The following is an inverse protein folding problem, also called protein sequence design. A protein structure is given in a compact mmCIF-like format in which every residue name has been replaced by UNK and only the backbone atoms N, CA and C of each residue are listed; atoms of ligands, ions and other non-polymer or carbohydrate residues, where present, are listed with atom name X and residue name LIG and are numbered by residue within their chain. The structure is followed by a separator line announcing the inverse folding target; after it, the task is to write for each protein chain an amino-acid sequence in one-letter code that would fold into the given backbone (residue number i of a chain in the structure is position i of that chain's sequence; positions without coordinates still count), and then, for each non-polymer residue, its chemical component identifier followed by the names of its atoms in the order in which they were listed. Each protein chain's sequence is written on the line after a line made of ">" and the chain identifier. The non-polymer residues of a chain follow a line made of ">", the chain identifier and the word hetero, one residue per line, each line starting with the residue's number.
data_IF_847215499976
#
_entry.id   IF_847215499976
#
_cell.length_a   1.000
_cell.length_b   1.000
_cell.length_c   1.000
_cell.angle_alpha   90.00
_cell.angle_beta   90.00
_cell.angle_gamma   90.00
#
_symmetry.space_group_name_H-M   'P 1'
#
loop_
_entity.id
_entity.type
_entity.pdbx_description
1 polymer ?
#
# COMPACT_ATOMS: atom_id res chain seq x y z
N UNK A 1 12.51 3.37 -14.36
CA UNK A 1 11.49 1.88 -14.01
C UNK A 1 10.35 2.71 -13.42
N UNK A 2 9.06 2.41 -13.29
CA UNK A 2 8.39 2.86 -12.44
C UNK A 2 8.32 2.65 -11.12
N UNK A 3 7.87 3.18 -9.97
CA UNK A 3 7.64 2.42 -8.92
C UNK A 3 6.31 2.11 -8.34
N UNK A 4 5.98 0.54 -7.69
CA UNK A 4 4.77 0.33 -7.96
C UNK A 4 4.63 -0.37 -6.10
N UNK A 5 4.13 0.46 -5.40
CA UNK A 5 3.53 -0.12 -3.88
C UNK A 5 2.58 -1.54 -3.85
N UNK A 6 3.03 -1.99 -2.81
CA UNK A 6 2.09 -3.10 -3.11
C UNK A 6 1.16 -3.28 -1.55
N UNK A 7 -0.09 -3.27 -1.42
CA UNK A 7 -0.03 -2.61 -0.29
C UNK A 7 -1.53 -4.78 0.60
N UNK A 8 -1.27 -4.74 1.74
CA UNK A 8 -1.64 -6.10 1.52
C UNK A 8 -3.20 -5.83 2.58
N UNK A 9 -3.49 -6.98 2.63
CA UNK A 9 -5.33 -7.13 3.46
C UNK A 9 -4.86 -7.09 4.45
N UNK A 10 -6.57 -6.96 5.37
CA UNK A 10 -6.06 -6.95 7.01
C UNK A 10 -5.70 -8.09 7.96
N UNK A 11 -5.51 -8.94 7.44
CA UNK A 11 -4.96 -10.22 8.61
C UNK A 11 -3.44 -10.70 7.57
N UNK A 12 -3.55 -9.78 6.76
CA UNK A 12 -1.66 -10.50 6.14
C UNK A 12 -0.90 -9.46 6.15
N UNK A 13 0.51 -9.90 5.42
CA UNK A 13 1.63 -8.86 5.84
C UNK A 13 1.99 -8.92 4.24
N UNK A 14 3.58 -7.93 4.08
CA UNK A 14 4.35 -7.65 3.32
C UNK A 14 4.46 -8.69 2.28
N UNK A 15 4.56 -10.34 3.36
CA UNK A 15 5.51 -11.47 3.02
C UNK A 15 4.23 -12.34 2.02
N UNK A 16 2.89 -11.95 1.59
CA UNK A 16 1.90 -12.56 1.15
C UNK A 16 2.11 -12.20 -0.20
N UNK A 17 2.74 -11.22 -0.77
CA UNK A 17 3.21 -10.70 -1.95
C UNK A 17 4.46 -11.33 -2.71
N UNK A 18 5.19 -12.42 -2.33
CA UNK A 18 6.75 -12.65 -2.41
C UNK A 18 6.79 -12.51 -3.65
N UNK A 19 5.82 -13.64 -4.34
CA UNK A 19 5.55 -14.34 -5.77
C UNK A 19 5.56 -13.18 -6.51
N UNK A 20 4.49 -12.08 -6.05
CA UNK A 20 4.21 -11.55 -7.43
C UNK A 20 5.02 -10.11 -7.25
N UNK A 21 6.01 -9.73 -6.19
CA UNK A 21 7.09 -8.85 -6.21
C UNK A 21 8.28 -10.06 -7.08
N UNK A 22 8.48 -11.09 -7.23
CA UNK A 22 9.29 -11.57 -8.12
C UNK A 22 8.92 -11.30 -9.44
N UNK A 23 7.78 -11.21 -10.04
CA UNK A 23 7.16 -11.64 -11.47
C UNK A 23 7.49 -9.91 -11.37
N UNK A 24 7.24 -9.01 -10.92
CA UNK A 24 7.00 -7.97 -11.23
C UNK A 24 8.15 -7.19 -11.55
N UNK A 25 9.23 -7.59 -10.67
CA UNK A 25 10.55 -7.09 -10.63
C UNK A 25 11.32 -6.90 -11.31
N UNK A 26 10.70 -7.10 -12.84
CA UNK A 26 11.46 -6.90 -14.46
C UNK A 26 11.36 -5.58 -14.96
N UNK A 27 9.67 -4.96 -14.75
CA UNK A 27 9.27 -4.23 -15.12
C UNK A 27 8.73 -3.41 -14.15
N UNK A 28 8.90 -3.43 -12.68
CA UNK A 28 8.96 -2.33 -11.36
C UNK A 28 9.55 -1.86 -10.47
N UNK A 29 9.62 -1.20 -10.15
CA UNK A 29 10.85 -1.05 -8.78
C UNK A 29 10.00 -1.25 -7.89
N UNK A 30 9.46 -2.20 -6.89
CA UNK A 30 8.15 -2.75 -6.62
C UNK A 30 8.99 -2.88 -4.62
N UNK A 31 8.01 -2.21 -3.87
CA UNK A 31 7.79 -2.34 -2.73
C UNK A 31 6.99 -2.49 -2.17
N UNK A 32 6.86 -3.04 -1.14
CA UNK A 32 5.70 -3.89 -0.02
C UNK A 32 6.25 -3.21 0.96
N UNK A 33 4.83 -2.79 1.98
CA UNK A 33 4.73 -2.04 2.79
C UNK A 33 3.95 -2.81 4.18
N UNK A 34 4.28 -3.35 4.99
CA UNK A 34 3.55 -3.99 6.52
C UNK A 34 2.43 -2.69 7.30
N UNK A 35 1.49 -2.74 7.13
CA UNK A 35 0.70 -1.51 8.18
C UNK A 35 0.64 -1.76 9.52
N UNK A 36 0.37 -0.73 10.67
CA UNK A 36 0.49 -0.91 12.01
C UNK A 36 0.00 -2.32 12.54
N UNK A 37 0.65 -3.27 13.46
CA UNK A 37 -0.40 -4.10 13.96
C UNK A 37 -0.42 -5.46 12.91
N UNK A 38 0.36 -5.41 11.64
CA UNK A 38 0.13 -6.32 11.07
C UNK A 38 2.06 -7.24 10.10
N UNK A 39 1.61 -8.25 10.28
CA UNK A 39 2.84 -9.17 9.53
C UNK A 39 4.02 -8.76 11.15
N UNK A 40 5.37 -8.23 10.74
CA UNK A 40 6.39 -7.81 12.10
C UNK A 40 6.19 -6.87 12.10
N UNK A 41 5.47 -5.88 11.81
CA UNK A 41 5.36 -4.33 12.45
C UNK A 41 4.73 -4.33 13.82
N UNK A 42 5.66 -3.43 14.58
CA UNK A 42 4.82 -3.32 16.06
C UNK A 42 3.61 -2.32 15.94
N UNK A 43 2.67 -2.49 16.66
CA UNK A 43 1.58 -1.93 16.70
C UNK A 43 1.87 -0.14 17.44
N UNK A 44 0.97 0.45 16.29
CA UNK A 44 1.42 1.93 16.94
C UNK A 44 -0.31 2.66 17.89
N UNK A 45 0.11 3.56 18.61
CA UNK A 45 -0.99 3.89 19.71
C UNK A 45 -2.37 4.49 19.07
N UNK A 46 -2.36 4.37 17.74
CA UNK A 46 -3.61 5.39 16.88
C UNK A 46 -4.38 3.71 16.12
N UNK A 47 -5.54 4.52 16.15
CA UNK A 47 -6.41 3.30 15.46
C UNK A 47 -6.17 2.47 14.36
N UNK A 48 -6.37 1.45 13.71
CA UNK A 48 -6.57 0.66 13.23
C UNK A 48 -7.69 1.26 12.16
N UNK A 49 -7.28 2.45 11.35
CA UNK A 49 -8.72 2.95 10.52
C UNK A 49 -7.82 2.97 9.10
N UNK A 50 -8.65 3.04 8.19
CA UNK A 50 -8.18 3.08 6.89
C UNK A 50 -7.43 4.61 6.50
N UNK A 51 -7.67 5.73 7.26
CA UNK A 51 -7.47 6.67 7.25
C UNK A 51 -5.76 6.67 7.60
N UNK A 52 -5.68 6.30 8.82
CA UNK A 52 -4.44 6.08 10.10
C UNK A 52 -3.58 5.12 8.62
N UNK A 53 -3.91 4.01 7.89
CA UNK A 53 -3.03 3.43 7.41
C UNK A 53 -2.59 4.13 6.19
N UNK A 54 -3.59 5.03 5.76
CA UNK A 54 -2.67 6.04 4.96
C UNK A 54 -2.34 7.05 5.09
N UNK A 55 -1.63 7.33 6.42
CA UNK A 55 -0.87 8.14 7.02
C UNK A 55 0.54 7.57 6.70
N UNK A 56 0.66 5.94 7.02
CA UNK A 56 1.59 5.42 7.05
C UNK A 56 2.03 5.41 5.65
N UNK A 57 0.73 5.08 4.70
CA UNK A 57 1.83 5.48 3.60
C UNK A 57 2.22 6.51 3.15
N UNK A 58 1.86 7.39 3.23
CA UNK A 58 2.41 9.07 3.31
C UNK A 58 3.41 9.00 3.21
N UNK A 59 3.58 8.46 5.13
CA UNK A 59 4.83 9.24 6.16
C UNK A 59 6.08 8.38 5.03
N UNK A 60 5.74 6.89 4.73
CA UNK A 60 6.54 6.51 4.14
C UNK A 60 7.43 6.63 2.96
N UNK A 61 6.17 7.20 2.11
CA UNK A 61 6.72 7.96 0.72
C UNK A 61 7.35 8.88 0.89
N UNK A 62 7.18 9.97 2.41
CA UNK A 62 8.26 11.29 2.50
C UNK A 62 9.11 10.58 2.84
N UNK A 63 9.66 9.53 3.44
CA UNK A 63 11.00 9.37 3.88
C UNK A 63 11.62 8.60 3.05
N UNK A 64 11.36 8.32 1.71
CA UNK A 64 12.07 7.78 0.90
C UNK A 64 11.75 8.32 -0.71
N UNK A 65 11.38 10.02 -0.07
CA UNK A 65 11.75 10.88 -1.34
C UNK A 65 10.62 10.75 -2.55
N UNK A 66 9.80 10.20 -2.10
CA UNK A 66 8.38 9.55 -3.46
C UNK A 66 7.68 10.25 -3.74
N UNK A 67 7.32 11.08 -4.61
CA UNK A 67 6.21 12.11 -5.03
C UNK A 67 4.96 11.36 -5.45
N UNK A 68 4.95 10.32 -6.47
CA UNK A 68 4.20 9.77 -6.93
C UNK A 68 4.47 8.23 -6.98
N UNK A 69 3.75 7.37 -6.57
CA UNK A 69 3.40 5.99 -6.93
C UNK A 69 2.40 5.29 -7.44
N UNK A 70 1.90 4.27 -7.88
CA UNK A 70 0.97 3.45 -8.47
C UNK A 70 1.23 2.20 -7.27
N UNK A 71 -0.08 2.05 -7.21
CA UNK A 71 -0.61 1.28 -6.27
C UNK A 71 -1.67 -0.13 -6.58
N UNK A 72 -0.63 -1.23 -5.68
CA UNK A 72 -1.49 -2.10 -5.89
C UNK A 72 -2.23 -2.42 -4.68
N UNK A 73 -3.02 -2.92 -4.29
CA UNK A 73 -3.98 -3.06 -3.03
C UNK A 73 -4.59 -4.36 -3.26
N UNK A 74 -4.88 -5.10 -1.97
CA UNK A 74 -5.25 -6.44 -1.96
C UNK A 74 -6.09 -6.27 -0.74
N UNK A 75 -7.55 -6.32 -0.34
CA UNK A 75 -8.59 -6.60 0.04
C UNK A 75 -8.81 -5.14 0.92
N UNK A 76 -8.08 -4.97 1.95
CA UNK A 76 -8.37 -3.65 2.71
C UNK A 76 -6.96 -2.69 2.05
N UNK A 77 -6.44 -3.86 1.52
CA UNK A 77 -4.75 -2.48 0.90
C UNK A 77 -5.45 -1.72 -0.10
N UNK A 78 -6.78 -2.49 -1.11
CA UNK A 78 -7.63 -1.34 -2.05
C UNK A 78 -7.75 -0.36 -1.59
N UNK A 79 -8.92 -0.79 -0.41
CA UNK A 79 -9.51 0.81 0.36
C UNK A 79 -8.45 1.62 1.08
N UNK A 80 -7.49 1.18 1.36
CA UNK A 80 -6.31 2.43 1.49
C UNK A 80 -5.71 2.83 -0.05
N UNK A 81 -5.57 2.77 -1.02
CA UNK A 81 -5.64 3.02 -2.03
C UNK A 81 -6.74 4.13 -2.60
N UNK A 82 -7.87 3.57 -2.40
CA UNK A 82 -8.61 4.25 -3.13
C UNK A 82 -9.08 5.83 -1.94
N UNK A 83 -8.76 5.54 -1.04
CA UNK A 83 -8.36 6.63 -0.06
C UNK A 83 -7.47 7.63 -0.51
N UNK A 84 -6.27 7.23 -0.70
CA UNK A 84 -5.22 7.90 -1.26
C UNK A 84 -5.91 8.79 -2.03
N UNK A 85 -6.32 7.88 -3.43
CA UNK A 85 -6.72 8.53 -4.90
C UNK A 85 -7.35 9.65 -4.36
N UNK A 86 -8.49 9.34 -3.39
CA UNK A 86 -9.57 10.29 -3.20
C UNK A 86 -9.04 11.79 -2.39
N UNK A 87 -8.11 11.31 -1.51
CA UNK A 87 -7.52 12.62 -0.67
C UNK A 87 -6.25 13.47 -0.88
N UNK A 88 -5.49 12.51 -1.34
CA UNK A 88 -4.36 12.91 -2.38
C UNK A 88 -4.02 12.71 -3.78
N UNK A 89 -4.72 12.79 -4.49
CA UNK A 89 -4.64 12.24 -5.72
C UNK A 89 -3.34 12.96 -6.53
N UNK A 90 -2.81 13.55 -6.25
CA UNK A 90 -1.09 14.20 -6.41
C UNK A 90 -0.31 12.69 -6.21
N UNK A 91 -0.83 12.04 -5.17
CA UNK A 91 0.52 11.18 -4.51
C UNK A 91 0.52 9.96 -5.26
N UNK A 92 -0.51 9.74 -5.64
CA UNK A 92 -0.78 8.28 -6.70
C UNK A 92 -0.93 8.42 -8.01
N UNK A 93 -0.24 7.31 -8.65
CA UNK A 93 -0.74 7.32 -10.29
C UNK A 93 -1.78 6.36 -10.48
N UNK A 94 -1.62 5.71 -11.34
CA UNK A 94 -2.78 4.25 -11.16
C UNK A 94 -2.49 3.16 -10.15
N UNK A 95 -3.91 2.98 -9.80
CA UNK A 95 -4.10 2.13 -9.09
C UNK A 95 -4.80 0.83 -9.67
N UNK A 96 -4.82 -0.31 -8.62
CA UNK A 96 -5.25 -1.78 -9.61
C UNK A 96 -5.49 -2.30 -7.65
N UNK A 97 -6.68 -2.96 -7.66
CA UNK A 97 -7.32 -3.70 -6.47
C UNK A 97 -7.29 -5.19 -6.73
N UNK A 98 -7.57 -5.83 -6.05
CA UNK A 98 -7.88 -7.16 -5.91
C UNK A 98 -8.94 -7.49 -4.39
N UNK A 99 -9.86 -8.21 -4.53
CA UNK A 99 -10.66 -8.55 -3.39
C UNK A 99 -11.07 -7.49 -3.18
N UNK A 100 -11.09 -6.44 -3.49
CA UNK A 100 -11.95 -5.24 -2.84
C UNK A 100 -13.19 -4.96 -3.01
N UNK A 101 -14.03 -4.91 -2.29
CA UNK A 101 -15.43 -4.99 -2.49
C UNK A 101 -15.67 -3.27 -2.76
N UNK A 102 -16.40 -2.35 -3.42
CA UNK A 102 -16.70 -1.74 -4.32
C UNK A 102 -18.40 -1.47 -3.85
N UNK A 103 -19.05 -0.79 -3.27
CA UNK A 103 -20.83 -0.35 -3.39
C UNK A 103 -21.09 1.03 -3.80
#
# INVERSE_FOLDING_TARGET
>A
MKELLLLHGALGSREQFGDLEQRLAGKFKVHSLNFSGHGRRPSHHHAFTIQNFCHEVLDWMNENYIQQIDVFGYSMGGYVALWLARFYPERVGKIFTLGTKLK
#
